data_IF_724289862397
#
_entry.id   IF_724289862397
#
_cell.length_a   1.000
_cell.length_b   1.000
_cell.length_c   1.000
_cell.angle_alpha   90.00
_cell.angle_beta   90.00
_cell.angle_gamma   90.00
#
_symmetry.space_group_name_H-M   'P 1'
#
loop_
_entity.id
_entity.type
_entity.pdbx_description
1 polymer ?
#
# COMPACT_ATOMS: atom_id res chain seq x y z
N UNK A 1 2.66 23.45 -24.38
CA UNK A 1 2.35 25.23 -24.04
C UNK A 1 0.76 24.98 -23.13
N UNK A 2 1.36 25.95 -21.79
CA UNK A 2 0.15 26.36 -20.69
C UNK A 2 -0.43 27.11 -21.58
N UNK A 3 -1.56 27.95 -20.67
CA UNK A 3 -2.63 28.81 -21.15
C UNK A 3 -3.22 29.27 -20.21
N UNK A 4 -2.28 30.95 -19.92
CA UNK A 4 -3.58 31.54 -18.87
C UNK A 4 -4.69 31.91 -18.98
N UNK A 5 -5.22 31.79 -20.01
CA UNK A 5 -6.68 32.49 -20.70
C UNK A 5 -7.65 31.34 -19.83
N UNK A 6 -8.32 31.92 -18.92
CA UNK A 6 -9.10 31.19 -17.81
C UNK A 6 -10.35 30.60 -18.95
N UNK A 7 -11.14 31.12 -19.92
CA UNK A 7 -11.90 30.43 -20.60
C UNK A 7 -11.52 29.19 -21.82
N UNK A 8 -10.00 29.51 -22.01
CA UNK A 8 -9.67 27.89 -22.58
C UNK A 8 -9.46 27.05 -21.47
N UNK A 9 -8.71 27.40 -20.47
CA UNK A 9 -8.98 26.67 -19.54
C UNK A 9 -9.96 25.89 -19.04
N UNK A 10 -11.36 26.53 -19.03
CA UNK A 10 -12.58 25.75 -18.73
C UNK A 10 -13.04 25.09 -19.77
N UNK A 11 -12.98 25.54 -20.81
CA UNK A 11 -13.45 24.95 -22.01
C UNK A 11 -12.59 23.32 -22.54
N UNK A 12 -11.47 23.65 -22.06
CA UNK A 12 -10.34 21.87 -21.61
C UNK A 12 -11.19 21.32 -21.14
N UNK A 13 -11.50 21.64 -19.59
CA UNK A 13 -12.36 20.43 -18.71
C UNK A 13 -13.43 20.11 -19.42
N UNK A 14 -14.08 20.98 -19.60
CA UNK A 14 -15.75 20.39 -20.30
C UNK A 14 -15.38 19.79 -21.54
N UNK A 15 -14.46 19.97 -22.56
CA UNK A 15 -14.46 19.23 -23.30
C UNK A 15 -13.25 18.07 -23.65
N UNK A 16 -12.82 17.78 -22.32
CA UNK A 16 -11.74 16.68 -22.46
C UNK A 16 -12.08 15.46 -22.64
N UNK A 17 -11.53 14.34 -23.11
CA UNK A 17 -11.59 12.85 -23.32
C UNK A 17 -11.13 12.42 -22.29
N UNK A 18 -11.54 11.60 -22.05
CA UNK A 18 -12.37 9.87 -20.56
C UNK A 18 -10.85 10.18 -20.07
N UNK A 19 -9.81 9.60 -21.02
CA UNK A 19 -8.32 9.28 -20.41
C UNK A 19 -7.68 10.44 -19.98
N UNK A 20 -8.13 11.91 -20.13
CA UNK A 20 -7.68 12.89 -19.30
C UNK A 20 -9.00 12.90 -18.08
N UNK A 21 -9.90 12.68 -18.28
CA UNK A 21 -10.99 13.55 -17.39
C UNK A 21 -10.29 11.96 -15.95
N UNK A 22 -10.01 10.89 -16.35
CA UNK A 22 -9.32 10.21 -15.37
C UNK A 22 -8.32 10.84 -14.35
N UNK A 23 -7.06 11.24 -14.95
CA UNK A 23 -6.69 11.98 -14.37
C UNK A 23 -6.90 13.41 -13.87
N UNK A 24 -7.99 14.10 -13.85
CA UNK A 24 -8.31 15.07 -13.07
C UNK A 24 -8.87 14.43 -11.84
N UNK A 25 -9.51 13.43 -11.92
CA UNK A 25 -10.25 12.70 -11.24
C UNK A 25 -9.26 12.14 -9.78
N UNK A 26 -8.37 12.78 -9.72
CA UNK A 26 -7.15 12.54 -8.47
C UNK A 26 -7.24 12.67 -6.77
N UNK A 27 -7.86 12.08 -6.26
CA UNK A 27 -7.42 11.77 -4.39
C UNK A 27 -6.17 12.04 -3.82
N UNK A 28 -6.17 13.11 -2.82
CA UNK A 28 -5.01 12.65 -2.17
C UNK A 28 -5.15 11.33 -1.08
N UNK A 29 -3.95 11.08 -1.16
CA UNK A 29 -3.79 9.57 -0.37
C UNK A 29 -3.37 10.06 1.16
N UNK A 30 -4.01 8.89 2.01
CA UNK A 30 -3.89 9.52 3.40
C UNK A 30 -2.30 9.59 4.04
N UNK A 31 -1.99 9.89 5.26
CA UNK A 31 -0.28 10.21 5.57
C UNK A 31 0.31 8.42 5.24
N UNK A 32 -0.35 7.37 6.28
CA UNK A 32 0.28 6.23 5.81
C UNK A 32 0.95 6.07 4.45
N UNK A 33 -0.12 5.61 3.61
CA UNK A 33 -0.14 5.25 2.17
C UNK A 33 0.97 6.56 1.64
N UNK A 34 0.92 7.44 2.03
CA UNK A 34 2.03 8.91 1.50
C UNK A 34 3.26 8.05 2.18
N UNK A 35 3.18 7.59 3.27
CA UNK A 35 4.57 6.77 3.24
C UNK A 35 5.09 5.98 3.13
N UNK A 36 3.79 4.99 3.04
CA UNK A 36 4.53 3.98 2.07
C UNK A 36 4.83 3.81 0.90
N UNK A 37 4.19 4.34 -0.15
CA UNK A 37 4.60 4.61 -1.53
C UNK A 37 5.28 5.94 -2.00
N UNK A 38 5.11 6.68 -0.94
CA UNK A 38 6.28 8.16 -1.25
C UNK A 38 5.18 8.90 -2.54
N UNK A 39 4.27 9.02 -3.13
CA UNK A 39 2.93 9.70 -3.67
C UNK A 39 2.09 10.59 -2.73
N UNK A 40 1.84 11.49 -3.48
CA UNK A 40 0.93 12.48 -2.98
C UNK A 40 -0.65 12.01 -3.23
N UNK A 41 -0.81 11.56 -4.49
CA UNK A 41 -2.04 11.35 -4.91
C UNK A 41 -2.19 10.23 -5.76
N UNK A 42 -3.50 9.62 -6.39
CA UNK A 42 -3.72 8.92 -7.30
C UNK A 42 -5.40 9.13 -7.44
N UNK A 43 -5.65 8.57 -9.08
CA UNK A 43 -6.87 8.52 -9.59
C UNK A 43 -7.72 7.51 -9.01
N UNK A 44 -8.93 8.11 -8.58
CA UNK A 44 -9.94 7.42 -7.36
C UNK A 44 -10.61 5.64 -8.29
N UNK A 45 -10.56 4.47 -7.86
CA UNK A 45 -11.07 3.70 -8.74
C UNK A 45 -12.21 3.21 -7.71
N UNK A 46 -13.06 2.39 -8.03
CA UNK A 46 -14.48 1.42 -7.92
C UNK A 46 -13.48 0.83 -6.24
N UNK A 47 -14.09 0.29 -5.21
CA UNK A 47 -13.56 -0.20 -4.56
C UNK A 47 -12.11 0.38 -3.98
N UNK A 48 -11.66 1.68 -4.09
CA UNK A 48 -10.92 2.14 -3.43
C UNK A 48 -11.90 2.32 -2.19
N UNK A 49 -11.49 2.66 -0.63
CA UNK A 49 -11.76 3.12 0.32
C UNK A 49 -11.59 4.54 0.53
N UNK A 50 -12.45 5.38 1.24
CA UNK A 50 -12.31 6.71 0.97
C UNK A 50 -13.12 7.35 2.35
N UNK A 51 -12.03 8.77 2.64
CA UNK A 51 -12.70 9.54 3.61
C UNK A 51 -13.50 10.91 3.00
N UNK A 52 -14.04 11.33 3.43
CA UNK A 52 -15.02 12.80 3.36
C UNK A 52 -13.80 13.79 3.94
N UNK A 53 -13.37 14.69 3.35
CA UNK A 53 -12.83 15.83 4.40
C UNK A 53 -13.35 17.19 4.26
N UNK A 54 -14.15 17.73 3.29
CA UNK A 54 -15.31 18.55 3.56
C UNK A 54 -16.23 18.51 2.68
N UNK A 55 -16.85 19.15 3.43
CA UNK A 55 -18.69 19.67 3.45
C UNK A 55 -19.56 19.15 4.03
N UNK A 56 -20.59 18.97 4.15
CA UNK A 56 -21.59 18.51 5.01
C UNK A 56 -21.65 16.97 5.63
N UNK A 57 -20.88 16.32 4.62
CA UNK A 57 -20.64 14.79 5.19
C UNK A 57 -19.10 14.35 5.71
N UNK A 58 -18.23 15.55 6.25
CA UNK A 58 -17.28 15.29 6.80
C UNK A 58 -16.96 14.41 8.01
N UNK A 59 -15.87 13.96 7.84
CA UNK A 59 -15.77 12.19 8.44
C UNK A 59 -16.00 11.20 7.38
N UNK A 60 -17.15 11.28 7.05
CA UNK A 60 -17.52 9.92 6.72
C UNK A 60 -16.34 8.89 5.89
N UNK A 61 -16.99 7.92 6.27
CA UNK A 61 -15.73 6.80 5.84
C UNK A 61 -16.79 5.76 4.86
N UNK A 62 -16.34 5.14 3.71
CA UNK A 62 -17.02 4.44 3.03
C UNK A 62 -16.00 3.69 1.17
N UNK A 63 -16.11 3.05 1.01
CA UNK A 63 -15.77 2.28 -0.38
C UNK A 63 -16.10 3.27 -1.72
N UNK A 64 -15.78 3.29 -2.64
CA UNK A 64 -16.50 3.72 -3.67
C UNK A 64 -16.98 2.84 -4.56
N UNK A 65 -18.10 3.11 -4.63
CA UNK A 65 -19.15 2.27 -5.67
C UNK A 65 -18.79 2.31 -6.95
N UNK A 66 -19.54 3.46 -7.36
CA UNK A 66 -19.36 3.68 -8.74
C UNK A 66 -18.64 5.28 -8.90
N UNK A 67 -17.42 5.62 -10.18
CA UNK A 67 -16.96 6.92 -10.76
C UNK A 67 -17.50 7.65 -12.03
N UNK A 68 -18.23 8.54 -11.86
CA UNK A 68 -18.59 9.08 -13.20
C UNK A 68 -17.84 10.26 -13.49
N UNK A 69 -16.99 9.87 -14.87
CA UNK A 69 -16.19 10.50 -15.26
C UNK A 69 -16.97 11.73 -16.18
N UNK A 70 -17.89 11.32 -16.82
CA UNK A 70 -18.88 12.41 -17.25
C UNK A 70 -19.32 13.88 -16.48
N UNK A 71 -19.54 13.87 -15.17
CA UNK A 71 -19.92 14.44 -14.53
C UNK A 71 -18.41 15.19 -13.28
N UNK A 72 -17.14 14.49 -13.08
CA UNK A 72 -16.04 14.19 -12.25
C UNK A 72 -16.56 14.19 -10.73
N UNK A 73 -17.79 13.00 -10.83
CA UNK A 73 -18.26 12.98 -9.52
C UNK A 73 -18.11 11.69 -9.19
N UNK A 74 -17.83 10.96 -8.01
CA UNK A 74 -17.70 9.72 -7.15
C UNK A 74 -18.82 10.01 -6.35
N UNK A 75 -19.64 8.45 -6.07
CA UNK A 75 -20.13 7.95 -5.14
C UNK A 75 -19.68 7.30 -4.29
N UNK A 76 -20.32 7.04 -2.76
CA UNK A 76 -19.33 6.22 -1.81
C UNK A 76 -20.76 5.52 -1.46
N UNK A 77 -20.34 4.21 -1.09
CA UNK A 77 -21.45 3.34 -0.57
C UNK A 77 -21.53 3.87 1.14
N UNK A 78 -22.65 3.81 1.66
CA UNK A 78 -23.64 4.46 2.34
C UNK A 78 -23.77 5.49 2.40
N UNK A 79 -23.00 6.17 1.61
CA UNK A 79 -23.55 7.86 1.64
C UNK A 79 -24.73 7.98 0.45
N UNK A 80 -25.97 8.13 1.01
CA UNK A 80 -27.32 8.43 0.58
C UNK A 80 -28.21 9.54 1.48
N UNK A 81 -29.09 9.70 0.18
CA UNK A 81 -30.29 10.79 0.69
C UNK A 81 -31.52 10.07 0.57
N UNK A 82 -32.33 10.64 1.37
CA UNK A 82 -33.80 10.28 1.13
C UNK A 82 -34.77 11.09 0.13
N UNK A 83 -35.54 11.01 -0.61
CA UNK A 83 -36.44 12.02 -1.52
C UNK A 83 -37.65 11.58 -0.54
N UNK A 84 -38.11 12.59 -0.89
CA UNK A 84 -39.84 12.77 -0.43
C UNK A 84 -40.27 11.73 -0.73
N UNK A 85 -40.27 11.13 -1.78
CA UNK A 85 -41.35 9.70 -2.28
C UNK A 85 -39.95 8.62 -1.19
N UNK A 86 -39.38 8.53 -0.36
CA UNK A 86 -38.74 7.41 0.58
C UNK A 86 -37.82 6.75 -0.37
N UNK A 87 -37.44 6.73 -1.72
CA UNK A 87 -36.45 6.04 -2.35
C UNK A 87 -34.70 7.02 -1.92
N UNK A 88 -34.13 6.26 -1.64
CA UNK A 88 -32.70 6.50 -1.29
C UNK A 88 -31.46 6.74 -2.39
N UNK A 89 -31.07 7.90 -2.87
CA UNK A 89 -29.90 8.25 -3.28
C UNK A 89 -28.95 8.54 -3.01
N UNK A 90 -27.95 8.08 -4.10
CA UNK A 90 -26.49 8.17 -3.70
C UNK A 90 -25.74 9.82 -4.13
N UNK A 91 -24.89 10.17 -2.83
CA UNK A 91 -25.03 11.84 -2.64
C UNK A 91 -23.49 11.63 -4.23
N UNK A 92 -23.37 13.12 -4.64
CA UNK A 92 -22.46 13.09 -5.61
C UNK A 92 -21.26 13.70 -5.16
N UNK A 93 -20.12 13.40 -5.08
CA UNK A 93 -18.96 13.88 -4.56
C UNK A 93 -18.14 14.10 -5.48
N UNK A 94 -17.05 15.51 -5.61
CA UNK A 94 -16.37 15.80 -5.94
C UNK A 94 -14.95 14.61 -5.17
N UNK A 95 -13.85 14.31 -5.96
CA UNK A 95 -12.61 13.88 -5.41
C UNK A 95 -11.98 14.65 -4.79
N UNK A 96 -11.29 15.64 -4.96
CA UNK A 96 -10.72 16.98 -4.34
C UNK A 96 -11.48 16.69 -3.18
N UNK A 97 -12.62 16.47 -2.95
CA UNK A 97 -12.99 17.16 -1.25
C UNK A 97 -13.03 15.59 -0.17
N UNK A 98 -12.07 14.48 -0.79
CA UNK A 98 -11.78 13.42 -0.17
C UNK A 98 -10.61 12.84 -0.29
N UNK A 99 -10.47 11.70 0.91
CA UNK A 99 -8.80 11.31 0.64
C UNK A 99 -8.91 9.84 0.58
N UNK A 100 -7.96 9.40 -0.40
CA UNK A 100 -8.15 7.70 -0.06
C UNK A 100 -7.66 7.03 0.89
N UNK A 101 -8.32 6.18 1.90
CA UNK A 101 -7.65 5.40 3.38
C UNK A 101 -6.98 4.23 2.89
N UNK A 102 -7.81 3.54 2.12
CA UNK A 102 -6.98 2.59 1.47
C UNK A 102 -7.26 2.17 -0.12
N UNK A 103 -6.21 1.43 -0.17
CA UNK A 103 -6.21 1.20 -1.85
C UNK A 103 -7.02 -0.33 -2.61
N UNK A 104 -7.42 -0.13 -3.23
CA UNK A 104 -7.53 -1.13 -4.49
C UNK A 104 -6.65 -1.57 -5.27
N UNK A 105 -5.97 -2.70 -5.02
CA UNK A 105 -4.79 -3.73 -5.94
C UNK A 105 -5.16 -4.81 -6.65
N UNK A 106 -5.93 -5.14 -7.11
CA UNK A 106 -6.55 -6.02 -7.59
C UNK A 106 -5.96 -5.98 -8.86
N UNK A 107 -6.48 -4.50 -9.30
CA UNK A 107 -5.48 -4.51 -11.42
C UNK A 107 -3.66 -4.21 -11.42
N UNK A 108 -3.40 -5.02 -11.98
CA UNK A 108 -2.30 -5.20 -12.12
C UNK A 108 -1.52 -4.03 -12.66
N UNK A 109 -2.75 -2.90 -13.71
CA UNK A 109 -2.11 -1.91 -14.42
C UNK A 109 -1.99 -0.93 -13.23
N UNK A 110 -2.83 -1.07 -12.05
CA UNK A 110 -2.95 -0.18 -10.76
C UNK A 110 -1.10 -0.21 -10.19
N UNK A 111 -0.75 -1.57 -10.06
CA UNK A 111 0.00 -1.95 -9.32
C UNK A 111 1.29 -1.32 -10.11
N UNK A 112 1.54 -1.48 -11.16
CA UNK A 112 2.30 -0.92 -11.95
C UNK A 112 2.80 0.73 -12.10
N UNK A 113 1.68 1.53 -12.04
CA UNK A 113 1.49 2.97 -12.17
C UNK A 113 1.86 3.40 -10.61
N UNK A 114 1.82 2.63 -9.53
CA UNK A 114 1.96 3.09 -8.18
C UNK A 114 3.80 2.43 -8.11
N UNK A 115 3.96 1.84 -8.45
CA UNK A 115 5.47 1.35 -9.02
C UNK A 115 6.50 1.77 -9.82
N UNK A 116 5.60 2.37 -10.77
CA UNK A 116 6.36 4.05 -11.97
C UNK A 116 6.37 5.04 -11.28
N UNK A 117 5.13 5.91 -10.10
CA UNK A 117 5.27 6.46 -9.69
C UNK A 117 6.35 6.15 -8.47
N UNK A 118 6.54 5.69 -7.61
CA UNK A 118 7.27 5.40 -6.71
C UNK A 118 9.02 5.76 -7.22
N UNK A 119 9.08 4.93 -8.59
CA UNK A 119 10.69 4.76 -8.78
C UNK A 119 10.91 5.87 -8.63
N UNK A 120 9.88 6.86 -9.82
CA UNK A 120 10.83 8.46 -10.57
C UNK A 120 11.03 9.44 -9.11
N UNK A 121 10.01 9.14 -7.90
CA UNK A 121 10.19 9.73 -7.02
C UNK A 121 11.44 9.79 -5.92
N UNK A 122 12.04 8.67 -6.34
CA UNK A 122 13.45 8.76 -5.34
C UNK A 122 13.42 8.16 -4.45
N UNK A 123 12.71 6.78 -3.84
CA UNK A 123 12.39 6.71 -2.36
C UNK A 123 12.63 5.82 -2.39
N UNK A 124 13.34 5.05 -2.64
CA UNK A 124 14.08 3.75 -2.65
C UNK A 124 14.51 3.78 -0.56
N UNK A 125 13.64 3.14 0.33
CA UNK A 125 13.98 2.82 1.67
C UNK A 125 13.09 3.38 2.52
N UNK A 126 12.14 3.18 3.01
CA UNK A 126 11.73 3.43 4.10
C UNK A 126 10.54 1.76 4.32
N UNK A 127 11.39 0.70 4.76
CA UNK A 127 10.68 -0.39 4.89
C UNK A 127 10.45 -0.29 6.40
N UNK A 128 8.69 -0.69 6.61
CA UNK A 128 8.41 -0.23 7.93
C UNK A 128 7.92 -1.65 8.13
N UNK A 129 8.48 -2.55 8.77
CA UNK A 129 8.30 -3.67 9.42
C UNK A 129 7.12 -3.75 9.76
N UNK A 130 7.25 -5.27 9.87
CA UNK A 130 6.46 -6.50 9.78
C UNK A 130 5.63 -6.34 11.24
N UNK A 131 4.22 -7.13 10.96
CA UNK A 131 3.72 -7.52 12.09
C UNK A 131 3.99 -7.97 13.15
N UNK A 132 3.85 -7.62 14.46
CA UNK A 132 3.69 -8.70 15.26
C UNK A 132 2.14 -9.26 15.84
N UNK A 133 2.12 -11.05 15.58
CA UNK A 133 0.80 -11.21 15.73
C UNK A 133 0.98 -12.07 17.37
N UNK A 134 0.10 -11.89 18.14
CA UNK A 134 -0.27 -12.00 19.37
C UNK A 134 1.02 -12.67 20.47
N UNK A 135 1.01 -12.10 21.68
CA UNK A 135 0.57 -12.77 23.37
C UNK A 135 -0.45 -12.21 23.52
N UNK A 136 -1.24 -12.71 24.35
CA UNK A 136 -2.28 -12.56 25.34
C UNK A 136 -1.48 -13.37 26.78
N UNK A 137 -1.30 -12.90 28.16
CA UNK A 137 -1.63 -13.86 29.09
C UNK A 137 -0.32 -13.60 29.98
N UNK A 138 -0.16 -13.53 31.52
CA UNK A 138 0.55 -13.45 32.90
C UNK A 138 0.89 -12.18 32.65
N UNK A 139 1.24 -10.97 33.95
CA UNK A 139 0.44 -11.40 35.51
C UNK A 139 0.61 -10.53 36.15
N UNK A 140 -0.51 -10.17 36.92
CA UNK A 140 -1.08 -9.27 37.51
C UNK A 140 0.17 -9.24 39.39
N UNK A 141 0.38 -7.91 39.73
CA UNK A 141 1.00 -7.74 41.02
C UNK A 141 2.47 -8.21 41.55
N UNK A 142 3.06 -7.18 41.70
CA UNK A 142 3.78 -6.82 42.72
C UNK A 142 4.69 -5.54 42.88
N UNK A 143 3.93 -4.02 43.22
CA UNK A 143 4.85 -3.19 43.76
C UNK A 143 6.31 -2.70 43.38
N UNK A 144 6.53 -1.60 43.33
CA UNK A 144 7.07 -0.26 44.04
C UNK A 144 8.95 -0.18 44.00
N UNK A 145 9.14 0.72 43.33
CA UNK A 145 10.57 1.25 43.68
C UNK A 145 11.74 0.69 44.36
N UNK A 146 12.72 1.09 43.00
CA UNK A 146 14.06 1.48 43.43
C UNK A 146 14.72 1.44 44.86
N UNK A 147 16.06 1.07 44.44
CA UNK A 147 17.48 0.92 45.44
C UNK A 147 18.12 0.66 44.72
N UNK A 148 19.45 1.24 44.47
CA UNK A 148 20.96 1.22 43.41
C UNK A 148 22.28 0.57 44.81
N UNK A 149 22.77 -0.42 44.04
CA UNK A 149 23.80 -0.81 44.02
C UNK A 149 25.09 -0.81 44.90
N UNK A 150 25.56 -1.46 44.86
CA UNK A 150 26.80 -2.42 44.11
C UNK A 150 27.24 -3.73 45.32
N UNK A 151 27.78 -4.71 44.61
CA UNK A 151 28.63 -5.25 45.17
C UNK A 151 29.78 -6.67 44.15
N UNK A 152 30.75 -6.50 43.99
CA UNK A 152 31.70 -7.94 43.68
C UNK A 152 31.12 -8.93 42.71
N UNK A 153 32.21 -9.62 41.58
CA UNK A 153 33.42 -9.85 41.22
C UNK A 153 33.85 -11.33 41.21
N UNK A 154 35.09 -11.50 40.44
CA UNK A 154 34.96 -12.79 40.11
C UNK A 154 34.51 -13.44 39.18
N UNK A 155 34.86 -14.87 38.22
CA UNK A 155 36.03 -14.78 37.49
C UNK A 155 35.56 -15.33 35.60
N UNK A 156 36.36 -15.06 34.83
CA UNK A 156 36.80 -16.35 33.85
C UNK A 156 35.94 -17.97 33.55
N UNK A 157 35.50 -18.26 32.31
CA UNK A 157 36.07 -19.40 31.40
C UNK A 157 34.90 -19.33 29.79
N UNK A 158 35.42 -18.94 29.50
CA UNK A 158 35.84 -20.09 28.10
C UNK A 158 35.37 -20.84 27.83
N UNK A 159 35.03 -21.57 26.64
CA UNK A 159 34.56 -22.36 26.00
C UNK A 159 32.76 -21.56 25.60
N UNK A 160 32.19 -21.77 24.87
CA UNK A 160 31.96 -22.68 23.33
C UNK A 160 32.25 -21.78 22.39
N UNK A 161 33.22 -21.88 21.45
CA UNK A 161 33.51 -21.02 20.08
C UNK A 161 33.48 -22.35 19.18
N UNK A 162 32.36 -23.08 19.58
CA UNK A 162 32.32 -24.58 18.33
C UNK A 162 31.03 -24.71 18.38
N UNK A 163 30.01 -24.04 17.95
CA UNK A 163 28.67 -24.94 17.52
C UNK A 163 27.87 -23.83 16.75
N UNK A 164 27.54 -23.83 15.46
CA UNK A 164 26.90 -22.94 14.47
C UNK A 164 27.80 -22.24 13.72
N UNK A 165 28.94 -22.66 13.38
CA UNK A 165 29.54 -22.99 11.66
C UNK A 165 29.21 -24.19 10.78
N UNK A 166 28.47 -25.23 11.27
CA UNK A 166 28.27 -26.21 10.98
C UNK A 166 26.79 -26.52 10.10
N UNK A 167 26.37 -25.60 10.30
CA UNK A 167 25.14 -25.98 9.01
C UNK A 167 24.99 -25.00 8.22
N UNK A 168 25.96 -23.74 7.44
CA UNK A 168 26.65 -23.37 6.44
C UNK A 168 27.38 -24.36 5.09
N UNK A 169 27.76 -25.73 5.38
CA UNK A 169 28.58 -26.50 4.24
C UNK A 169 27.61 -27.54 3.70
N UNK A 170 26.72 -28.16 4.48
CA UNK A 170 25.35 -29.25 4.13
C UNK A 170 24.90 -28.80 3.03
N UNK A 171 24.43 -27.32 2.24
CA UNK A 171 23.91 -26.81 2.24
C UNK A 171 24.32 -26.53 0.60
N UNK A 172 25.88 -26.65 0.26
CA UNK A 172 26.76 -26.02 -0.83
C UNK A 172 26.36 -27.56 -2.13
N UNK A 173 26.46 -28.87 -1.21
CA UNK A 173 26.81 -30.22 -1.53
C UNK A 173 25.81 -30.05 -2.71
N UNK A 174 24.22 -30.57 -2.02
CA UNK A 174 23.03 -30.76 -2.26
C UNK A 174 23.05 -30.47 -3.94
N UNK A 175 23.12 -28.84 -3.64
CA UNK A 175 23.07 -27.93 -4.87
C UNK A 175 24.15 -28.34 -6.29
N UNK A 176 24.87 -28.81 -5.99
CA UNK A 176 26.03 -29.06 -6.93
C UNK A 176 25.52 -30.45 -7.35
N UNK A 177 24.98 -31.48 -7.05
CA UNK A 177 24.41 -32.52 -7.60
C UNK A 177 22.86 -32.39 -8.50
N UNK A 178 22.19 -31.97 -7.83
CA UNK A 178 20.95 -31.50 -9.18
C UNK A 178 21.34 -30.75 -10.58
N UNK A 179 22.27 -29.79 -10.17
CA UNK A 179 23.01 -29.35 -11.89
C UNK A 179 23.37 -30.44 -12.69
N UNK A 180 23.95 -31.26 -12.06
CA UNK A 180 24.73 -32.38 -12.59
C UNK A 180 23.66 -33.23 -13.58
N UNK A 181 22.47 -33.48 -12.54
CA UNK A 181 21.52 -34.22 -13.31
C UNK A 181 20.67 -33.54 -14.69
N UNK A 182 20.27 -32.06 -14.65
CA UNK A 182 19.96 -31.37 -15.35
C UNK A 182 20.52 -31.15 -16.80
N UNK A 183 22.18 -31.25 -16.69
CA UNK A 183 22.86 -31.32 -17.96
C UNK A 183 22.78 -32.63 -18.78
N UNK A 184 22.60 -33.85 -18.50
CA UNK A 184 22.42 -35.01 -18.66
C UNK A 184 21.17 -35.31 -19.51
N UNK A 185 19.96 -34.81 -18.99
CA UNK A 185 18.38 -35.14 -19.57
C UNK A 185 18.27 -34.01 -20.54
N UNK A 186 18.85 -32.61 -20.45
CA UNK A 186 18.74 -31.98 -22.04
C UNK A 186 19.52 -32.91 -23.32
N UNK A 187 20.48 -33.57 -22.78
CA UNK A 187 21.92 -33.46 -24.21
C UNK A 187 21.35 -34.97 -24.64
N UNK A 188 20.44 -35.87 -23.95
CA UNK A 188 19.93 -37.18 -24.37
C UNK A 188 18.78 -36.88 -25.53
N UNK A 189 18.05 -35.70 -25.42
CA UNK A 189 16.56 -35.30 -25.96
C UNK A 189 17.17 -34.58 -27.60
N UNK A 190 18.31 -34.02 -27.57
CA UNK A 190 18.76 -33.85 -28.69
C UNK A 190 19.14 -34.75 -30.12
N UNK A 191 19.38 -35.95 -29.38
CA UNK A 191 20.18 -37.16 -30.55
C UNK A 191 19.20 -38.21 -31.28
N UNK A 192 18.12 -37.92 -30.40
CA UNK A 192 16.66 -39.33 -31.05
C UNK A 192 15.22 -38.32 -31.75
N UNK A 193 15.54 -37.11 -32.23
CA UNK A 193 14.93 -36.40 -32.86
C UNK A 193 15.36 -36.01 -34.24
#
# INVERSE_FOLDING_TARGET
MQSSKPSKQRKRLFQAPDHIRYKHLSAPLSPELRKEHGIRSLPVRSGDTVRVMRGDYKGFEGKVLRVDRKEYRIYIEGLTREKVDGTTVLVPIHPSKVMITKLNLDDKWRKNILERKKKTKGVSGLKSQKEPEEKQSSEAKKTKKASKKPTRRVQKSAENVVENKDKKDKNAKVEAQEKKVRTRRGKRKSEEA
#
